data_IF_313194776623
#
_entry.id   IF_313194776623
#
_cell.length_a   1.000
_cell.length_b   1.000
_cell.length_c   1.000
_cell.angle_alpha   90.00
_cell.angle_beta   90.00
_cell.angle_gamma   90.00
#
_symmetry.space_group_name_H-M   'P 1'
#
loop_
_entity.id
_entity.type
_entity.pdbx_description
1 polymer ?
#
# COMPACT_ATOMS: atom_id res chain seq x y z
N UNK A 1 8.75 -3.50 -2.79
CA UNK A 1 9.97 -3.12 -2.16
C UNK A 1 11.18 -2.84 -3.42
N UNK A 2 11.29 -3.84 -4.13
CA UNK A 2 12.47 -3.35 -5.38
C UNK A 2 11.82 -1.68 -5.57
N UNK A 3 11.07 -1.01 -6.06
CA UNK A 3 11.34 0.40 -6.82
C UNK A 3 11.66 1.45 -5.40
N UNK A 4 11.17 0.95 -4.27
CA UNK A 4 11.50 1.64 -3.24
C UNK A 4 12.88 1.70 -2.26
N UNK A 5 13.83 0.53 -3.07
CA UNK A 5 15.47 0.56 -2.82
C UNK A 5 15.93 1.41 -4.08
N UNK A 6 15.44 1.41 -5.39
CA UNK A 6 15.70 2.26 -6.07
C UNK A 6 15.55 3.83 -5.82
N UNK A 7 14.64 4.00 -5.65
CA UNK A 7 14.09 5.35 -5.06
C UNK A 7 14.53 6.00 -4.21
N UNK A 8 15.03 5.46 -2.58
CA UNK A 8 15.49 5.79 -1.81
C UNK A 8 16.78 5.82 -1.63
N UNK A 9 17.76 5.46 -2.72
CA UNK A 9 19.05 5.34 -3.02
C UNK A 9 19.62 6.85 -2.66
N UNK A 10 18.50 8.04 -3.70
CA UNK A 10 19.13 9.27 -3.51
C UNK A 10 19.43 9.77 -2.30
N UNK A 11 19.08 9.21 -0.99
CA UNK A 11 19.12 9.92 0.47
C UNK A 11 20.26 9.40 0.98
N UNK A 12 21.86 10.16 0.62
CA UNK A 12 23.18 9.59 0.65
C UNK A 12 23.35 10.68 1.88
N UNK A 13 22.84 11.59 1.87
CA UNK A 13 23.86 12.83 3.28
C UNK A 13 24.77 13.72 2.40
N UNK A 14 24.62 13.60 0.85
CA UNK A 14 25.65 14.38 -0.10
C UNK A 14 24.98 15.70 -0.33
N UNK A 15 23.76 15.40 -0.57
CA UNK A 15 23.28 16.52 -1.62
C UNK A 15 22.22 17.19 -0.42
N UNK A 16 21.79 16.74 0.60
CA UNK A 16 20.59 17.08 1.81
C UNK A 16 20.13 16.20 2.44
N UNK A 17 20.03 16.95 3.79
CA UNK A 17 19.63 16.00 4.51
C UNK A 17 20.54 15.44 6.04
N UNK A 18 19.98 14.57 6.32
CA UNK A 18 21.09 14.01 7.83
C UNK A 18 22.09 13.69 7.03
N UNK A 19 23.38 13.78 7.51
CA UNK A 19 25.01 13.55 7.14
C UNK A 19 25.83 13.11 8.36
N UNK A 20 26.06 11.91 8.28
CA UNK A 20 26.92 11.05 9.66
C UNK A 20 27.98 10.87 9.21
N UNK A 21 29.34 11.48 9.97
CA UNK A 21 30.33 11.19 9.20
C UNK A 21 30.49 9.94 9.33
N UNK A 22 31.81 9.91 8.83
CA UNK A 22 32.58 8.25 8.72
C UNK A 22 34.14 8.58 7.96
N UNK A 23 34.56 7.03 8.37
CA UNK A 23 36.14 7.61 8.04
C UNK A 23 36.52 8.12 6.60
N UNK A 24 35.57 7.45 5.49
CA UNK A 24 36.00 7.64 4.58
C UNK A 24 34.19 7.77 3.62
N UNK A 25 33.97 7.62 2.50
CA UNK A 25 32.44 8.14 1.26
C UNK A 25 31.92 7.15 1.65
N UNK A 26 32.24 5.65 2.11
CA UNK A 26 31.24 4.45 2.07
C UNK A 26 30.73 4.84 3.56
N UNK A 27 31.90 4.57 4.44
CA UNK A 27 31.59 5.15 5.80
C UNK A 27 30.40 6.04 6.13
N UNK A 28 30.48 7.46 5.35
CA UNK A 28 29.24 8.59 5.52
C UNK A 28 28.14 7.89 4.72
N UNK A 29 28.35 7.18 3.71
CA UNK A 29 26.95 6.45 3.51
C UNK A 29 26.27 5.46 4.17
N UNK A 30 27.14 4.60 4.87
CA UNK A 30 26.15 3.65 5.62
C UNK A 30 25.68 4.24 7.08
N UNK A 31 26.42 5.13 7.57
CA UNK A 31 25.85 5.62 8.50
C UNK A 31 24.95 6.71 8.43
N UNK A 32 24.83 7.55 7.34
CA UNK A 32 24.05 8.48 7.35
C UNK A 32 22.45 7.50 6.97
N UNK A 33 22.79 6.40 6.29
CA UNK A 33 21.73 5.30 5.83
C UNK A 33 20.92 4.34 7.23
N UNK A 34 21.51 4.43 8.35
CA UNK A 34 21.70 3.30 9.40
C UNK A 34 20.73 4.30 9.79
N UNK A 35 21.28 5.32 10.74
CA UNK A 35 20.76 6.26 11.48
C UNK A 35 19.47 7.47 10.80
N UNK A 36 19.64 7.31 9.44
CA UNK A 36 18.42 8.25 8.91
C UNK A 36 17.09 7.27 8.40
N UNK A 37 17.12 5.94 8.25
CA UNK A 37 16.16 5.31 8.09
C UNK A 37 16.10 4.72 9.30
N UNK A 38 14.43 4.66 9.27
CA UNK A 38 13.47 3.21 10.35
C UNK A 38 13.58 1.99 10.08
N UNK A 39 13.58 1.47 10.93
CA UNK A 39 13.55 -0.33 10.63
C UNK A 39 12.25 -0.99 9.10
N UNK A 40 11.45 -0.61 9.14
CA UNK A 40 10.57 -1.02 8.20
C UNK A 40 11.35 -0.11 7.10
N UNK A 41 11.68 1.01 6.95
CA UNK A 41 12.71 1.34 5.59
C UNK A 41 13.68 0.37 4.88
N UNK A 42 14.52 -0.19 6.27
CA UNK A 42 15.53 -0.41 5.84
C UNK A 42 15.32 -1.99 5.53
N UNK A 43 14.38 -2.76 6.28
CA UNK A 43 13.59 -3.46 5.78
C UNK A 43 13.30 -3.38 4.11
N UNK A 44 12.53 -2.83 3.72
CA UNK A 44 11.82 -3.10 2.74
C UNK A 44 12.89 -2.37 1.43
N UNK A 45 14.22 -2.07 2.23
CA UNK A 45 15.12 -1.68 0.77
C UNK A 45 16.35 -2.89 0.57
N UNK A 46 16.95 -3.33 1.92
CA UNK A 46 17.36 -4.75 1.78
C UNK A 46 16.89 -5.70 1.18
N UNK A 47 15.04 -5.77 1.11
CA UNK A 47 14.18 -7.00 0.31
C UNK A 47 14.35 -6.64 -1.35
N UNK A 48 14.44 -5.26 -1.28
CA UNK A 48 14.26 -4.47 -2.64
C UNK A 48 15.74 -5.02 -3.79
N UNK A 49 16.64 -4.18 -3.14
CA UNK A 49 17.79 -5.24 -3.15
C UNK A 49 18.02 -6.18 -3.83
N UNK A 50 17.65 -6.86 -2.71
CA UNK A 50 17.73 -8.33 -2.90
C UNK A 50 16.79 -9.14 -4.03
N UNK A 51 15.86 -8.51 -4.21
CA UNK A 51 14.79 -9.20 -5.50
C UNK A 51 15.41 -8.29 -6.91
N UNK A 52 16.54 -7.34 -6.93
CA UNK A 52 17.02 -7.19 -7.75
C UNK A 52 18.64 -7.24 -8.24
N UNK A 53 18.61 -8.26 -7.36
CA UNK A 53 20.28 -8.58 -7.42
C UNK A 53 20.44 -10.02 -8.74
N UNK A 54 21.77 -10.18 -9.48
CA UNK A 54 22.00 -10.96 -10.56
C UNK A 54 21.29 -12.42 -10.11
N UNK A 55 20.56 -13.08 -10.85
CA UNK A 55 20.22 -14.35 -10.50
C UNK A 55 18.79 -14.65 -9.68
N UNK A 56 18.11 -13.37 -9.18
CA UNK A 56 17.00 -13.65 -8.54
C UNK A 56 15.91 -12.41 -9.07
N UNK A 57 16.22 -11.31 -9.95
CA UNK A 57 15.88 -10.76 -11.01
C UNK A 57 14.73 -11.47 -11.84
N UNK A 58 15.09 -12.26 -12.26
CA UNK A 58 14.16 -13.28 -13.37
C UNK A 58 12.83 -13.97 -12.67
N UNK A 59 13.25 -14.49 -11.63
CA UNK A 59 12.38 -15.27 -10.46
C UNK A 59 11.55 -14.67 -9.49
N UNK A 60 11.66 -13.54 -9.39
CA UNK A 60 11.17 -12.89 -8.39
C UNK A 60 10.54 -11.44 -9.16
N UNK A 61 11.00 -10.19 -9.46
CA UNK A 61 10.69 -9.21 -9.88
C UNK A 61 9.81 -9.48 -11.38
N UNK A 62 10.55 -9.86 -12.73
CA UNK A 62 10.16 -10.66 -13.85
C UNK A 62 8.95 -11.28 -13.84
N UNK A 63 8.78 -12.74 -12.91
CA UNK A 63 7.58 -13.25 -12.40
C UNK A 63 6.53 -12.62 -12.05
N UNK A 64 6.59 -11.43 -10.73
CA UNK A 64 5.43 -10.57 -10.38
C UNK A 64 5.03 -9.15 -10.86
N UNK A 65 5.62 -8.75 -12.11
CA UNK A 65 5.19 -8.29 -13.13
C UNK A 65 4.14 -8.87 -13.90
N UNK A 66 3.97 -10.52 -14.37
CA UNK A 66 3.39 -11.12 -15.48
C UNK A 66 2.54 -11.56 -14.42
N UNK A 67 2.68 -11.87 -13.06
CA UNK A 67 1.26 -12.11 -11.90
C UNK A 67 0.48 -10.20 -11.85
N UNK A 68 1.39 -9.06 -11.88
CA UNK A 68 0.66 -8.06 -12.20
C UNK A 68 -0.26 -7.69 -13.28
N UNK A 69 -0.04 -8.05 -14.74
CA UNK A 69 -0.70 -8.55 -15.62
C UNK A 69 -2.16 -9.39 -15.45
N UNK A 70 -1.83 -10.75 -14.84
CA UNK A 70 -3.11 -11.48 -14.87
C UNK A 70 -4.02 -10.89 -13.94
N UNK A 71 -3.53 -10.13 -13.15
CA UNK A 71 -4.16 -9.37 -12.17
C UNK A 71 -5.31 -8.30 -12.61
N UNK A 72 -4.35 -7.31 -13.83
CA UNK A 72 -5.10 -6.55 -14.32
C UNK A 72 -6.09 -6.69 -15.40
N UNK A 73 -5.92 -7.92 -16.24
CA UNK A 73 -6.92 -8.97 -17.07
C UNK A 73 -7.71 -9.50 -16.13
N UNK A 74 -7.84 -9.83 -14.93
CA UNK A 74 -9.29 -10.04 -14.19
C UNK A 74 -9.81 -9.28 -13.92
N UNK A 75 -9.17 -7.39 -13.71
CA UNK A 75 -10.21 -6.51 -13.88
C UNK A 75 -10.67 -6.22 -15.30
N UNK A 76 -9.73 -6.23 -16.24
CA UNK A 76 -11.06 -5.77 -17.49
C UNK A 76 -11.37 -7.15 -17.88
N UNK A 77 -11.77 -8.29 -17.77
CA UNK A 77 -12.77 -9.53 -17.69
C UNK A 77 -14.06 -8.65 -16.98
N UNK A 78 -13.75 -8.62 -15.60
CA UNK A 78 -15.17 -7.86 -14.90
C UNK A 78 -16.04 -6.88 -15.22
N UNK A 79 -15.12 -5.50 -16.06
CA UNK A 79 -15.98 -4.52 -16.63
C UNK A 79 -16.56 -5.14 -17.58
N UNK A 80 -16.82 -6.48 -17.93
CA UNK A 80 -18.07 -6.46 -19.83
C UNK A 80 -19.22 -6.79 -18.62
N UNK A 81 -18.95 -6.68 -17.27
CA UNK A 81 -20.26 -7.47 -16.48
C UNK A 81 -20.93 -6.73 -15.31
N UNK A 82 -20.14 -5.35 -14.56
CA UNK A 82 -19.88 -4.53 -13.74
C UNK A 82 -19.28 -3.43 -14.39
N UNK A 83 -19.68 -2.04 -13.48
CA UNK A 83 -19.58 -0.69 -14.34
C UNK A 83 -18.77 -0.25 -12.36
N UNK A 84 -18.23 -0.98 -11.18
CA UNK A 84 -18.12 -0.83 -10.14
C UNK A 84 -17.57 -2.41 -9.37
N UNK A 85 -16.71 -2.63 -8.74
CA UNK A 85 -16.61 -3.38 -7.72
C UNK A 85 -16.22 -3.13 -6.59
N UNK A 86 -17.21 -3.97 -5.74
CA UNK A 86 -17.40 -3.34 -4.13
C UNK A 86 -16.15 -4.52 -3.29
N UNK A 87 -15.44 -4.13 -2.12
CA UNK A 87 -14.79 -4.80 -1.68
C UNK A 87 -14.55 -4.42 -0.03
N UNK A 88 -14.58 -4.77 1.18
CA UNK A 88 -14.20 -3.96 2.52
C UNK A 88 -12.61 -3.41 1.77
N UNK A 89 -13.08 -2.22 2.61
CA UNK A 89 -11.09 -1.49 2.54
C UNK A 89 -10.23 -1.83 3.16
N UNK A 90 -10.57 -2.88 4.26
CA UNK A 90 -9.80 -3.43 5.44
C UNK A 90 -10.00 -4.60 5.65
N UNK A 91 -9.54 -5.68 6.13
CA UNK A 91 -9.89 -7.11 6.34
C UNK A 91 -11.01 -7.34 7.79
N UNK A 92 -10.08 -6.21 9.07
CA UNK A 92 -10.75 -5.75 10.25
C UNK A 92 -11.08 -4.30 10.22
N UNK A 93 -11.47 -4.27 11.61
CA UNK A 93 -11.67 -2.51 12.22
C UNK A 93 -10.04 -2.31 12.60
N UNK A 94 -10.22 -0.99 12.61
CA UNK A 94 -8.83 -0.77 13.42
C UNK A 94 -8.50 -1.15 14.80
N UNK A 95 -6.76 -1.57 14.85
CA UNK A 95 -6.23 -2.31 15.88
C UNK A 95 -5.02 -1.46 16.34
N UNK A 96 -5.35 -1.08 17.68
CA UNK A 96 -4.48 -0.38 19.08
C UNK A 96 -2.92 -0.45 18.28
N UNK A 97 -2.81 0.80 18.54
CA UNK A 97 -1.13 0.96 18.85
C UNK A 97 -0.19 0.07 19.43
N UNK A 98 1.02 -0.94 18.73
CA UNK A 98 1.57 -1.91 18.65
C UNK A 98 0.62 -3.53 18.91
N UNK A 99 -0.29 -3.48 19.00
CA UNK A 99 -1.06 -4.50 18.78
C UNK A 99 -0.40 -5.62 17.50
N UNK A 100 -0.19 -5.11 16.35
CA UNK A 100 0.53 -5.92 15.67
C UNK A 100 2.15 -5.64 15.58
N UNK A 101 2.55 -6.92 15.54
CA UNK A 101 4.14 -6.03 16.17
C UNK A 101 4.91 -7.19 14.90
N UNK A 102 4.34 -8.21 14.17
CA UNK A 102 4.57 -9.05 13.50
C UNK A 102 4.35 -8.23 11.83
N UNK A 103 5.64 -7.84 11.06
CA UNK A 103 4.99 -6.95 10.06
C UNK A 103 4.67 -7.70 8.62
N UNK A 104 4.44 -8.96 8.50
CA UNK A 104 3.65 -9.70 7.73
C UNK A 104 2.41 -9.48 8.25
N UNK A 105 2.08 -9.95 9.15
CA UNK A 105 0.55 -9.64 9.50
C UNK A 105 0.07 -7.72 8.95
N UNK A 106 0.80 -6.77 9.23
CA UNK A 106 0.73 -5.85 9.22
C UNK A 106 0.45 -5.49 7.38
N UNK A 107 1.22 -6.67 6.59
CA UNK A 107 0.77 -6.79 5.10
C UNK A 107 -0.45 -6.80 4.71
N UNK A 108 -0.80 -8.11 5.25
CA UNK A 108 -1.79 -8.55 5.09
C UNK A 108 -2.90 -7.51 5.33
N UNK A 109 -3.14 -6.39 5.74
CA UNK A 109 -4.41 -5.27 6.09
C UNK A 109 -4.68 -4.60 4.75
N UNK A 110 -3.26 -4.68 3.76
CA UNK A 110 -3.70 -3.82 2.66
C UNK A 110 -3.81 -5.44 1.88
N UNK A 111 -4.45 -6.37 1.79
CA UNK A 111 -4.71 -7.74 1.10
C UNK A 111 -6.35 -6.98 -0.44
N UNK A 112 -7.15 -6.22 0.17
CA UNK A 112 -7.92 -5.39 -0.35
C UNK A 112 -7.44 -4.38 -1.02
N UNK A 113 -6.26 -4.01 -0.96
CA UNK A 113 -5.92 -2.63 -1.45
C UNK A 113 -5.22 -3.03 -2.54
N UNK A 114 -4.31 -3.64 -2.26
CA UNK A 114 -2.87 -3.50 -3.52
C UNK A 114 -3.11 -3.85 -4.64
N UNK A 115 -4.48 -4.82 -5.30
CA UNK A 115 -4.71 -5.28 -6.30
C UNK A 115 -5.01 -4.26 -7.05
N UNK A 116 -5.68 -3.05 -6.52
CA UNK A 116 -5.76 -1.73 -7.45
C UNK A 116 -4.98 -1.05 -7.82
N UNK A 117 -3.98 -0.86 -7.16
CA UNK A 117 -2.46 -0.04 -7.72
C UNK A 117 -1.76 -1.12 -8.46
N UNK A 118 -2.23 -2.54 -8.43
CA UNK A 118 -0.98 -3.36 -9.18
C UNK A 118 -1.90 -3.08 -10.54
N UNK A 119 -3.65 -3.48 -11.09
CA UNK A 119 -3.87 -2.85 -12.28
C UNK A 119 -4.06 -1.65 -12.47
N UNK A 120 -3.73 -0.34 -11.49
CA UNK A 120 -3.57 1.23 -12.05
C UNK A 120 -5.20 1.61 -11.97
N UNK A 121 -6.05 1.19 -11.35
CA UNK A 121 -7.63 1.52 -11.13
C UNK A 121 -7.71 2.71 -10.11
N UNK A 122 -8.21 3.42 -10.11
CA UNK A 122 -9.33 4.44 -9.14
C UNK A 122 -9.93 3.76 -7.93
N UNK A 123 -9.40 3.77 -6.70
CA UNK A 123 -10.50 3.15 -5.92
C UNK A 123 -10.76 4.36 -4.93
N UNK A 124 -12.00 4.16 -4.02
CA UNK A 124 -12.84 5.32 -3.22
C UNK A 124 -13.00 4.37 -1.75
N UNK A 125 -12.54 4.67 -0.56
CA UNK A 125 -13.14 4.36 0.11
C UNK A 125 -14.17 4.90 1.09
N UNK A 126 -14.72 4.33 1.63
CA UNK A 126 -16.44 4.91 1.85
C UNK A 126 -16.99 4.45 3.34
N UNK A 127 -17.51 5.22 4.07
CA UNK A 127 -17.87 4.83 5.25
C UNK A 127 -19.19 3.55 5.60
N UNK A 128 -19.02 2.48 6.05
CA UNK A 128 -19.68 1.06 6.15
C UNK A 128 -20.68 0.99 7.55
N UNK A 129 -19.94 1.73 7.93
CA UNK A 129 -20.92 1.66 9.46
C UNK A 129 -19.81 1.78 10.88
N UNK A 130 -20.37 1.09 11.77
CA UNK A 130 -19.14 0.58 12.81
C UNK A 130 -19.44 -0.46 13.10
N UNK A 131 -18.15 -1.04 13.89
CA UNK A 131 -18.13 -2.19 14.65
C UNK A 131 -18.79 -2.65 15.87
N UNK A 132 -18.85 -3.46 16.30
CA UNK A 132 -19.47 -4.22 17.35
C UNK A 132 -18.47 -3.28 19.07
N UNK A 133 -17.56 -2.99 18.84
CA UNK A 133 -16.53 -2.12 19.89
C UNK A 133 -16.99 -0.50 19.18
N UNK A 134 -17.71 -0.26 18.24
CA UNK A 134 -17.72 1.13 18.07
C UNK A 134 -16.81 1.73 16.89
N UNK A 135 -15.73 0.59 16.53
CA UNK A 135 -14.94 1.37 15.24
C UNK A 135 -15.30 1.56 13.94
N UNK A 136 -15.02 2.50 13.23
CA UNK A 136 -15.27 2.91 11.76
C UNK A 136 -14.68 1.57 10.65
N UNK A 137 -15.63 1.02 10.29
CA UNK A 137 -15.21 0.08 8.82
C UNK A 137 -15.86 1.13 7.52
N UNK A 138 -14.97 0.11 6.92
CA UNK A 138 -14.78 0.95 5.75
C UNK A 138 -15.21 0.16 4.16
N UNK A 139 -16.19 0.14 3.65
CA UNK A 139 -16.23 -0.78 1.90
C UNK A 139 -15.68 0.23 1.10
N UNK A 140 -14.62 -0.62 0.10
CA UNK A 140 -13.80 0.56 -0.84
C UNK A 140 -14.67 -0.07 -2.11
N UNK A 141 -14.49 0.80 -3.30
CA UNK A 141 -15.55 1.16 -4.83
C UNK A 141 -14.37 0.92 -5.66
N UNK A 142 -13.98 -0.02 -6.65
CA UNK A 142 -12.93 0.07 -7.44
C UNK A 142 -14.03 0.38 -8.96
N UNK A 143 -12.73 1.14 -9.49
CA UNK A 143 -13.64 1.88 -10.84
C UNK A 143 -12.67 1.34 -11.79
N UNK A 144 -13.23 1.59 -13.05
CA UNK A 144 -12.52 1.68 -14.58
C UNK A 144 -11.61 2.84 -14.58
N UNK A 145 -10.94 2.24 -15.49
CA UNK A 145 -9.79 3.18 -15.63
C UNK A 145 -10.24 4.99 -16.25
N UNK A 146 -10.25 6.05 -15.35
CA UNK A 146 -10.42 7.21 -16.06
C UNK A 146 -12.16 7.05 -15.35
N UNK A 147 -12.84 6.30 -14.71
CA UNK A 147 -14.00 6.34 -14.25
C UNK A 147 -14.27 6.72 -12.53
N UNK A 148 -13.60 7.85 -12.47
CA UNK A 148 -13.99 8.10 -11.09
C UNK A 148 -15.70 9.13 -10.85
N UNK A 149 -15.88 9.60 -12.28
CA UNK A 149 -16.88 10.09 -12.36
C UNK A 149 -18.43 9.07 -11.30
N UNK A 150 -17.99 7.99 -12.13
CA UNK A 150 -19.41 6.83 -11.63
C UNK A 150 -19.35 6.46 -10.46
N UNK A 151 -17.32 5.88 -10.30
CA UNK A 151 -17.21 5.84 -8.28
C UNK A 151 -17.76 6.94 -7.57
N UNK A 152 -17.39 8.39 -7.74
CA UNK A 152 -18.00 9.26 -6.82
C UNK A 152 -19.81 8.81 -6.25
N UNK A 153 -20.10 8.84 -7.89
CA UNK A 153 -22.00 8.32 -8.16
C UNK A 153 -22.11 7.57 -6.88
N UNK A 154 -21.56 6.39 -6.90
CA UNK A 154 -22.05 5.13 -6.56
C UNK A 154 -21.36 5.64 -5.00
N UNK A 155 -20.23 6.00 -4.78
CA UNK A 155 -20.12 6.27 -3.14
C UNK A 155 -20.82 7.11 -2.45
N UNK A 156 -21.48 8.40 -3.19
CA UNK A 156 -22.41 8.63 -2.75
C UNK A 156 -23.56 8.01 -2.44
N UNK A 157 -24.01 7.57 -3.13
CA UNK A 157 -25.01 6.38 -2.92
C UNK A 157 -24.97 5.83 -1.51
N UNK A 158 -23.60 4.74 -1.57
CA UNK A 158 -23.43 4.06 -0.56
C UNK A 158 -23.18 4.97 0.98
N UNK A 159 -22.72 6.12 0.77
CA UNK A 159 -22.69 7.23 2.08
C UNK A 159 -24.06 7.92 2.51
N UNK A 160 -25.03 7.58 1.73
CA UNK A 160 -26.53 8.08 1.90
C UNK A 160 -27.20 6.98 2.62
N UNK A 161 -26.96 5.76 2.27
CA UNK A 161 -27.76 4.83 2.67
C UNK A 161 -26.75 4.40 3.90
N UNK A 162 -25.66 4.47 4.51
CA UNK A 162 -24.73 4.05 5.37
C UNK A 162 -25.12 5.07 6.64
N UNK A 163 -25.71 6.22 6.16
CA UNK A 163 -25.56 7.63 7.03
C UNK A 163 -24.75 8.00 7.87
N UNK A 164 -24.40 9.00 8.06
CA UNK A 164 -23.40 9.68 9.09
C UNK A 164 -23.71 8.62 10.55
N UNK A 165 -22.20 8.28 10.47
CA UNK A 165 -21.81 7.91 12.09
C UNK A 165 -20.43 8.74 12.63
N UNK A 166 -20.63 8.85 13.53
CA UNK A 166 -19.05 9.80 14.57
C UNK A 166 -18.85 8.66 15.19
N UNK A 167 -17.54 8.10 15.00
CA UNK A 167 -16.84 7.37 16.00
C UNK A 167 -16.12 8.08 16.93
N UNK A 168 -16.76 7.57 18.49
CA UNK A 168 -15.57 8.01 19.75
C UNK A 168 -14.14 7.95 19.36
N UNK A 169 -13.50 8.54 20.39
CA UNK A 169 -11.99 8.40 20.19
C UNK A 169 -11.82 7.36 20.68
N UNK A 170 -10.97 5.78 19.66
CA UNK A 170 -11.04 4.87 20.20
C UNK A 170 -9.18 4.55 21.06
N UNK A 171 -8.28 5.90 20.95
CA UNK A 171 -7.36 6.16 21.33
C UNK A 171 -6.77 7.59 22.02
#
# INVERSE_FOLDING_TARGET
>A
PAEASSNLARYDGVRYGLRVPGDDIVDMYENSRAAGFGREVQRRILIGTYVLSAGYYDAYYVRAQKIRTLIKRDFDLAWDSVDVVLTPATPSPAFAPGEITDPVQMYLNDIFTVTVNMAGLPGISVPAGLSSEGLPLGLQLIGKPFGEETLFQTAAAIEQAAGRFTASSWW
#
